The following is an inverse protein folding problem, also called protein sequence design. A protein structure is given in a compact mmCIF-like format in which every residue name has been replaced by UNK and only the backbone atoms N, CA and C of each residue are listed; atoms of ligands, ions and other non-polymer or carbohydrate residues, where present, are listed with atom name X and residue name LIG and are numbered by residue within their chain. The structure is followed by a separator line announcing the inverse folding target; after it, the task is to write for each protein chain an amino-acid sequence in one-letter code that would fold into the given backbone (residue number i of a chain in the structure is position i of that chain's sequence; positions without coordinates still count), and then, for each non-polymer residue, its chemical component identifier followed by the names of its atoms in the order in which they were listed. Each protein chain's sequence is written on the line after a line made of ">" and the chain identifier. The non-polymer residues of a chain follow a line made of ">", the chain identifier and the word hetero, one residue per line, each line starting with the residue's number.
data_IF_190322323669
#
_entry.id   IF_190322323669
#
_cell.length_a   1.000
_cell.length_b   1.000
_cell.length_c   1.000
_cell.angle_alpha   90.00
_cell.angle_beta   90.00
_cell.angle_gamma   90.00
#
_symmetry.space_group_name_H-M   'P 1'
#
loop_
_entity.id
_entity.type
_entity.pdbx_description
1 polymer ?
#
# COMPACT_ATOMS: atom_id res chain seq x y z
N UNK A 1 34.25 -8.92 15.37
CA UNK A 1 34.50 -7.86 15.75
C UNK A 1 33.20 -7.16 16.50
N UNK A 2 33.02 -6.73 17.74
CA UNK A 2 31.94 -5.98 18.16
C UNK A 2 32.75 -4.83 18.63
N UNK A 3 32.25 -3.55 18.12
CA UNK A 3 32.52 -1.87 18.86
C UNK A 3 32.13 -1.37 19.04
N UNK A 4 31.92 -1.45 20.56
CA UNK A 4 30.69 -1.06 21.39
C UNK A 4 31.22 0.73 21.87
N UNK A 5 31.71 1.13 21.87
CA UNK A 5 32.18 2.76 21.65
C UNK A 5 31.20 3.37 20.35
N UNK A 6 31.39 4.87 20.51
CA UNK A 6 31.16 5.71 19.32
C UNK A 6 32.37 5.95 18.40
N UNK A 7 32.23 6.28 17.46
CA UNK A 7 33.27 6.02 16.55
C UNK A 7 32.92 7.48 15.16
N UNK A 8 34.02 8.45 15.82
CA UNK A 8 34.03 10.06 15.43
C UNK A 8 35.23 10.36 14.37
N UNK A 9 35.01 10.70 13.26
CA UNK A 9 36.26 11.04 12.53
C UNK A 9 36.83 12.66 13.28
N UNK A 10 38.04 12.87 13.22
CA UNK A 10 38.94 13.66 14.26
C UNK A 10 39.28 15.12 13.89
N UNK A 11 39.39 14.18 12.09
CA UNK A 11 39.89 15.68 11.06
C UNK A 11 39.18 16.01 9.86
N UNK A 12 39.38 16.98 9.66
CA UNK A 12 38.67 17.39 8.39
C UNK A 12 39.04 16.07 7.07
N UNK A 13 38.03 16.02 5.90
CA UNK A 13 38.73 15.38 4.95
C UNK A 13 37.73 13.54 5.04
N UNK A 14 37.96 12.92 4.25
CA UNK A 14 36.91 11.90 3.80
C UNK A 14 37.45 10.63 4.41
N UNK A 15 37.11 10.37 5.21
CA UNK A 15 37.22 8.85 6.24
C UNK A 15 36.73 7.12 5.42
N UNK A 16 37.04 6.82 5.64
CA UNK A 16 36.89 4.66 5.21
C UNK A 16 36.80 3.87 5.88
N UNK A 17 35.85 3.46 6.62
CA UNK A 17 35.38 2.18 7.11
C UNK A 17 35.56 0.85 6.58
N UNK A 18 36.62 0.26 6.17
CA UNK A 18 35.90 -0.96 5.01
C UNK A 18 36.52 -2.17 5.83
N UNK A 19 35.30 -3.23 5.59
CA UNK A 19 35.38 -4.03 6.26
C UNK A 19 35.49 -5.74 4.62
N UNK A 20 36.60 -6.58 5.18
CA UNK A 20 36.35 -7.40 3.58
C UNK A 20 37.10 -8.56 4.29
N UNK A 21 35.83 -10.00 4.57
CA UNK A 21 36.47 -10.79 5.05
C UNK A 21 37.51 -11.61 4.14
N UNK A 22 38.02 -12.60 5.29
CA UNK A 22 39.27 -13.52 4.21
C UNK A 22 38.79 -14.68 3.55
N UNK A 23 38.88 -14.83 2.42
CA UNK A 23 38.54 -16.28 1.45
C UNK A 23 38.58 -17.33 1.92
N UNK A 24 37.68 -18.02 1.87
CA UNK A 24 37.42 -19.35 1.80
C UNK A 24 37.59 -20.05 3.13
N UNK A 25 38.03 -19.72 4.32
CA UNK A 25 38.41 -20.71 5.26
C UNK A 25 37.25 -19.88 6.26
N UNK A 26 36.46 -19.00 6.30
CA UNK A 26 35.26 -18.90 7.94
C UNK A 26 34.19 -19.12 7.39
N UNK A 27 33.06 -20.08 7.55
CA UNK A 27 32.12 -19.68 6.68
C UNK A 27 30.44 -18.55 7.16
N UNK A 28 30.78 -17.90 8.16
CA UNK A 28 30.39 -16.32 8.88
C UNK A 28 31.63 -15.37 9.36
N UNK A 29 31.04 -14.36 9.09
CA UNK A 29 31.77 -13.14 9.94
C UNK A 29 30.67 -12.10 10.25
N UNK A 30 31.32 -11.52 11.14
CA UNK A 30 30.24 -10.50 11.61
C UNK A 30 31.09 -9.37 12.38
N UNK A 31 30.71 -8.20 11.76
CA UNK A 31 31.76 -6.70 12.49
C UNK A 31 30.07 -6.28 12.92
N UNK A 32 30.07 -5.70 13.70
CA UNK A 32 29.06 -4.72 14.68
C UNK A 32 29.87 -3.38 15.43
N UNK A 33 28.93 -2.63 15.01
CA UNK A 33 28.78 -1.20 15.88
C UNK A 33 27.73 -0.56 16.93
N UNK A 34 27.71 -1.23 18.03
CA UNK A 34 26.79 -0.58 18.84
C UNK A 34 26.85 0.56 19.35
N UNK A 35 27.77 0.91 19.58
CA UNK A 35 27.59 3.02 19.30
C UNK A 35 27.36 3.38 18.41
N UNK A 36 27.38 4.76 18.19
CA UNK A 36 27.52 5.44 17.16
C UNK A 36 28.35 5.71 16.38
N UNK A 37 28.13 6.14 15.00
CA UNK A 37 29.07 6.62 14.24
C UNK A 37 28.69 8.03 13.51
N UNK A 38 29.36 9.04 13.95
CA UNK A 38 29.27 10.47 13.56
C UNK A 38 30.44 11.31 12.75
N UNK A 39 30.17 11.76 11.78
CA UNK A 39 31.17 12.43 10.87
C UNK A 39 32.12 13.37 11.81
N UNK A 40 31.87 13.96 13.08
CA UNK A 40 32.59 15.16 13.66
C UNK A 40 32.71 15.83 12.81
N UNK A 41 34.17 16.44 12.38
CA UNK A 41 34.63 17.64 11.64
C UNK A 41 34.76 17.25 9.94
N UNK A 42 34.77 15.59 9.76
CA UNK A 42 34.74 15.56 8.55
C UNK A 42 33.61 14.40 8.13
N UNK A 43 33.82 13.18 7.11
CA UNK A 43 32.87 12.55 6.70
C UNK A 43 33.47 10.87 6.65
N UNK A 44 32.31 9.98 6.98
CA UNK A 44 32.80 9.13 7.26
C UNK A 44 31.80 7.89 6.06
N UNK A 45 32.44 6.92 5.35
CA UNK A 45 32.00 6.31 4.33
C UNK A 45 32.22 4.86 4.78
N UNK A 46 31.30 3.87 4.78
CA UNK A 46 31.34 2.36 5.31
C UNK A 46 31.80 1.28 3.79
N UNK A 47 32.53 0.73 4.00
CA UNK A 47 32.63 -0.35 2.21
C UNK A 47 32.31 -1.46 3.11
N UNK A 48 31.71 -2.89 2.63
CA UNK A 48 31.79 -3.80 2.38
C UNK A 48 31.55 -4.55 1.20
N UNK A 49 32.79 -5.47 1.41
CA UNK A 49 33.34 -5.81 0.15
C UNK A 49 33.68 -7.29 0.49
N UNK A 50 32.49 -8.28 0.02
CA UNK A 50 32.52 -9.28 -0.08
C UNK A 50 33.07 -10.34 -1.53
N UNK A 51 34.15 -10.59 -0.96
CA UNK A 51 35.29 -11.26 -2.10
C UNK A 51 35.35 -13.00 -1.17
N UNK A 52 33.92 -13.35 -1.21
CA UNK A 52 34.04 -14.81 -1.44
C UNK A 52 34.19 -16.39 -2.30
N UNK A 53 35.13 -16.77 -2.33
CA UNK A 53 35.11 -18.23 -3.26
C UNK A 53 34.05 -18.37 -3.84
N UNK A 54 33.88 -19.63 -4.19
CA UNK A 54 32.54 -20.41 -5.01
C UNK A 54 31.72 -20.99 -4.18
N UNK A 55 31.76 -20.97 -2.66
CA UNK A 55 30.67 -21.92 -1.58
C UNK A 55 30.05 -20.51 -0.90
N UNK A 56 28.93 -20.97 -0.63
CA UNK A 56 28.41 -19.39 -0.20
C UNK A 56 28.14 -19.20 0.91
N UNK A 57 29.09 -18.04 1.60
CA UNK A 57 29.24 -17.47 3.07
C UNK A 57 27.98 -16.56 3.21
N UNK A 58 27.59 -15.98 4.81
CA UNK A 58 27.37 -15.13 5.11
C UNK A 58 27.67 -14.24 6.01
N UNK A 59 27.98 -12.89 5.18
CA UNK A 59 28.98 -12.29 6.15
C UNK A 59 28.15 -10.61 6.29
N UNK A 60 28.10 -10.52 7.95
CA UNK A 60 27.44 -9.57 8.56
C UNK A 60 27.69 -8.13 8.59
N UNK A 61 27.27 -7.06 8.45
CA UNK A 61 27.52 -5.63 8.87
C UNK A 61 26.38 -5.43 9.67
N UNK A 62 26.45 -5.19 11.26
CA UNK A 62 25.22 -4.66 12.05
C UNK A 62 25.89 -3.47 12.94
N UNK A 63 24.21 -2.47 12.32
CA UNK A 63 24.41 -1.28 13.05
C UNK A 63 23.31 -1.03 13.94
N UNK A 64 23.78 -0.80 15.23
CA UNK A 64 22.72 -0.51 16.49
C UNK A 64 22.64 0.70 16.76
N UNK A 65 23.47 1.39 16.69
CA UNK A 65 24.05 3.07 17.62
C UNK A 65 22.67 3.83 16.42
N UNK A 66 21.91 4.71 16.99
CA UNK A 66 20.66 5.56 17.20
C UNK A 66 20.74 6.77 16.71
N UNK A 67 22.02 6.94 16.83
CA UNK A 67 22.40 8.87 16.77
C UNK A 67 23.56 8.70 16.12
N UNK A 68 23.43 7.73 14.61
CA UNK A 68 24.65 8.32 13.57
C UNK A 68 24.31 8.87 12.57
N UNK A 69 25.40 10.13 12.37
CA UNK A 69 25.35 10.96 11.38
C UNK A 69 26.04 11.06 10.31
N UNK A 70 27.12 9.74 9.58
CA UNK A 70 27.51 9.66 9.02
C UNK A 70 27.16 9.83 7.04
N UNK A 71 27.45 10.69 6.60
CA UNK A 71 27.17 11.27 5.34
C UNK A 71 27.70 10.44 4.11
N UNK A 72 29.35 9.86 4.16
CA UNK A 72 29.64 8.84 3.43
C UNK A 72 29.40 8.04 2.86
N UNK A 73 27.95 7.12 2.93
CA UNK A 73 27.51 6.24 2.77
C UNK A 73 27.67 5.21 3.18
N UNK A 74 27.26 3.88 2.46
CA UNK A 74 27.32 2.43 2.53
C UNK A 74 27.24 1.64 1.26
N UNK A 75 28.21 1.21 1.31
CA UNK A 75 28.42 0.40 0.08
C UNK A 75 28.99 -1.10 0.18
N UNK A 76 27.73 -1.91 -0.59
CA UNK A 76 28.39 -3.35 -0.39
C UNK A 76 28.73 -3.39 -1.94
N UNK A 77 30.00 -4.15 -2.02
CA UNK A 77 30.79 -4.47 -3.51
C UNK A 77 30.76 -5.95 -2.85
N UNK A 78 29.73 -6.97 -3.64
CA UNK A 78 29.93 -8.11 -3.96
C UNK A 78 31.09 -8.93 -5.20
N UNK A 79 32.25 -9.56 -4.94
CA UNK A 79 32.75 -9.54 -6.09
C UNK A 79 32.47 -11.08 -7.08
N UNK A 80 31.69 -11.71 -6.35
CA UNK A 80 31.57 -12.97 -6.47
C UNK A 80 30.25 -13.84 -5.59
N UNK A 81 29.83 -14.94 -6.01
CA UNK A 81 28.45 -15.68 -4.96
C UNK A 81 28.79 -15.93 -3.23
N UNK A 82 27.80 -15.17 -3.11
CA UNK A 82 27.91 -15.13 -1.50
C UNK A 82 26.96 -14.16 -1.15
N UNK A 83 26.52 -13.89 -0.11
CA UNK A 83 25.55 -13.28 0.83
C UNK A 83 26.05 -12.52 1.42
N UNK A 84 25.85 -10.51 1.67
CA UNK A 84 26.24 -9.83 2.26
C UNK A 84 25.02 -8.90 3.00
N UNK A 85 24.85 -9.19 4.53
CA UNK A 85 24.24 -8.91 4.90
C UNK A 85 24.36 -7.72 6.09
N UNK A 86 22.90 -6.61 5.72
CA UNK A 86 23.57 -5.37 6.68
C UNK A 86 22.14 -5.16 7.52
N UNK A 87 22.41 -5.51 8.79
CA UNK A 87 21.72 -5.28 9.69
C UNK A 87 21.29 -4.28 10.29
N UNK A 88 20.45 -3.49 10.26
CA UNK A 88 19.70 -2.00 10.94
C UNK A 88 19.16 -2.52 12.40
N UNK A 89 19.61 -2.56 13.05
CA UNK A 89 19.00 -2.93 14.61
C UNK A 89 19.09 -1.90 15.62
N UNK A 90 18.49 -0.29 15.67
CA UNK A 90 18.56 0.78 16.21
C UNK A 90 17.25 0.07 17.76
N UNK A 91 17.80 0.89 18.32
CA UNK A 91 17.03 0.68 19.72
C UNK A 91 15.10 1.58 19.08
N UNK A 92 14.37 0.97 20.25
CA UNK A 92 13.14 1.51 20.09
C UNK A 92 12.61 2.80 19.69
N UNK A 93 11.84 3.66 19.20
CA UNK A 93 11.62 4.64 18.45
C UNK A 93 12.61 5.78 18.15
N UNK A 94 13.77 5.23 17.37
CA UNK A 94 14.43 6.30 16.99
C UNK A 94 14.60 6.36 15.45
N UNK A 95 15.65 7.32 14.83
CA UNK A 95 15.84 7.91 13.62
C UNK A 95 16.30 6.95 13.17
N UNK A 96 16.15 5.48 12.77
CA UNK A 96 16.90 4.48 12.08
C UNK A 96 18.50 4.56 12.81
N UNK A 97 18.86 3.76 12.05
CA UNK A 97 21.29 3.26 12.11
C UNK A 97 21.34 2.87 11.27
N UNK A 98 20.69 3.58 9.47
CA UNK A 98 21.61 4.07 8.16
C UNK A 98 21.74 5.40 8.05
N UNK A 99 21.56 6.41 9.13
CA UNK A 99 22.15 7.90 8.84
C UNK A 99 21.38 8.69 7.26
N UNK A 100 22.00 9.42 6.74
CA UNK A 100 21.53 10.57 5.66
C UNK A 100 22.20 9.79 4.44
N UNK A 101 23.83 9.02 4.69
CA UNK A 101 24.33 8.86 3.64
C UNK A 101 23.78 7.33 2.71
N UNK A 102 23.83 8.19 1.29
CA UNK A 102 23.41 6.94 0.38
C UNK A 102 23.54 5.37 0.80
N UNK A 103 22.56 4.68 0.71
CA UNK A 103 23.12 2.59 0.45
C UNK A 103 23.23 2.12 -0.26
N UNK A 104 24.25 1.86 -0.70
CA UNK A 104 23.91 0.93 -2.48
C UNK A 104 24.02 -0.58 -2.01
N UNK A 105 22.97 -1.22 -2.38
CA UNK A 105 23.11 -2.04 -2.46
C UNK A 105 23.53 -3.00 -3.46
N UNK A 106 24.93 -3.40 -3.89
CA UNK A 106 25.46 -3.81 -4.96
C UNK A 106 25.63 -3.27 -5.84
N UNK A 107 27.17 -3.53 -6.94
CA UNK A 107 27.55 -3.18 -8.20
C UNK A 107 28.07 -4.33 -9.02
N UNK A 108 27.52 -5.36 -8.63
CA UNK A 108 27.71 -6.55 -9.28
C UNK A 108 27.34 -7.83 -9.23
N UNK A 109 27.29 -9.02 -9.38
CA UNK A 109 26.55 -10.17 -9.49
C UNK A 109 26.19 -10.73 -8.46
N UNK A 110 27.02 -10.34 -7.38
CA UNK A 110 26.78 -11.10 -5.62
C UNK A 110 25.43 -10.89 -5.15
N UNK A 111 24.77 -11.59 -4.17
CA UNK A 111 23.51 -10.96 -2.97
C UNK A 111 23.73 -10.14 -2.40
N UNK A 112 22.88 -8.92 -2.47
CA UNK A 112 22.79 -8.71 -1.44
C UNK A 112 21.86 -7.61 -0.62
N UNK A 113 21.48 -8.09 0.98
CA UNK A 113 20.52 -8.26 1.81
C UNK A 113 20.67 -7.07 2.54
N UNK A 114 19.36 -5.55 2.55
CA UNK A 114 19.44 -4.99 4.01
C UNK A 114 18.63 -5.93 5.32
N UNK A 115 18.68 -5.73 6.10
CA UNK A 115 17.76 -6.72 6.86
C UNK A 115 17.53 -5.27 7.88
N UNK A 116 15.95 -5.14 8.32
CA UNK A 116 15.67 -3.94 8.88
C UNK A 116 14.92 -4.79 10.31
N UNK A 117 15.63 -4.62 11.45
CA UNK A 117 14.94 -4.76 12.27
C UNK A 117 15.19 -4.73 13.96
N UNK A 118 15.38 -5.35 15.35
CA UNK A 118 15.97 -4.68 16.68
C UNK A 118 14.84 -4.06 17.21
N UNK A 119 13.97 -3.29 16.50
CA UNK A 119 12.57 -2.41 17.64
C UNK A 119 11.50 -3.29 17.15
N UNK A 120 10.49 -2.36 17.88
CA UNK A 120 9.00 -3.06 18.71
C UNK A 120 8.20 -2.08 17.68
N UNK A 121 8.52 -0.44 17.93
CA UNK A 121 8.21 0.71 17.54
C UNK A 121 8.51 0.93 16.05
N UNK A 122 7.54 1.91 15.65
CA UNK A 122 8.25 2.18 13.95
C UNK A 122 9.32 2.93 14.27
N UNK A 123 10.41 2.61 13.02
CA UNK A 123 11.38 3.53 12.80
C UNK A 123 11.73 4.26 11.52
N UNK A 124 12.44 4.85 11.28
CA UNK A 124 12.35 5.61 10.01
C UNK A 124 13.51 5.68 9.72
N UNK A 125 14.10 5.18 8.72
CA UNK A 125 15.39 5.26 7.83
C UNK A 125 15.40 6.17 6.78
N UNK A 126 16.30 7.44 6.93
CA UNK A 126 16.21 8.73 6.04
C UNK A 126 17.02 8.43 4.51
N UNK A 127 18.46 7.48 4.83
CA UNK A 127 18.87 6.90 3.64
C UNK A 127 18.11 6.72 2.11
N UNK A 128 18.79 7.81 1.43
CA UNK A 128 18.50 6.63 -0.21
C UNK A 128 19.07 5.47 -0.77
N UNK A 129 18.34 4.44 -1.37
CA UNK A 129 18.83 3.29 -1.46
C UNK A 129 19.01 3.03 -2.40
N UNK A 130 20.60 3.26 -3.24
CA UNK A 130 20.92 2.34 -4.76
C UNK A 130 20.68 0.81 -4.71
N UNK A 131 19.39 -0.18 -5.50
CA UNK A 131 19.76 -1.01 -5.55
C UNK A 131 20.03 -1.66 -7.22
N UNK A 132 21.42 -1.38 -7.23
CA UNK A 132 21.95 -2.18 -8.54
C UNK A 132 22.39 -3.27 -8.79
N UNK A 133 23.15 -3.59 -10.10
CA UNK A 133 24.01 -4.50 -10.37
C UNK A 133 23.38 -5.48 -11.00
N UNK A 134 23.78 -7.19 -10.98
CA UNK A 134 22.93 -8.16 -11.89
C UNK A 134 22.55 -9.33 -11.17
N UNK A 135 22.56 -9.50 -10.06
CA UNK A 135 22.32 -10.70 -8.65
C UNK A 135 21.23 -9.72 -7.89
N UNK A 136 20.83 -10.69 -6.82
CA UNK A 136 19.41 -10.64 -6.37
C UNK A 136 19.83 -9.49 -5.16
N UNK A 137 18.81 -8.79 -5.12
CA UNK A 137 18.75 -7.73 -3.94
C UNK A 137 17.71 -8.01 -2.94
N UNK A 138 17.75 -7.80 -2.05
CA UNK A 138 16.83 -7.71 -0.79
C UNK A 138 16.44 -6.81 0.19
N UNK A 139 15.77 -6.39 0.17
CA UNK A 139 15.21 -5.10 1.61
C UNK A 139 14.00 -5.84 2.50
N UNK A 140 14.53 -6.40 3.45
CA UNK A 140 13.85 -7.03 4.15
C UNK A 140 13.37 -6.86 5.80
N UNK A 141 12.25 -6.35 6.31
CA UNK A 141 11.73 -6.25 7.90
C UNK A 141 11.64 -7.18 8.53
N UNK A 142 12.41 -7.55 9.71
CA UNK A 142 12.78 -9.19 10.16
C UNK A 142 12.17 -8.53 11.40
N UNK A 143 12.18 -7.88 11.65
CA UNK A 143 11.24 -7.33 13.23
C UNK A 143 9.48 -7.37 13.47
N UNK A 144 9.18 -7.64 14.17
CA UNK A 144 8.00 -6.48 14.18
C UNK A 144 7.11 -5.00 14.45
N UNK A 145 8.61 -4.04 14.53
CA UNK A 145 8.23 -3.05 14.97
C UNK A 145 8.10 -2.37 13.18
N UNK A 146 7.16 -1.39 12.68
CA UNK A 146 7.03 -0.79 11.43
C UNK A 146 8.79 -0.44 11.01
N UNK A 147 8.92 -0.22 9.88
CA UNK A 147 10.02 0.33 9.10
C UNK A 147 9.61 1.48 7.72
N UNK A 148 10.11 2.62 8.43
CA UNK A 148 9.58 3.89 6.77
C UNK A 148 11.26 3.79 6.34
N UNK A 149 11.40 3.73 4.64
CA UNK A 149 12.71 4.39 4.17
C UNK A 149 12.03 5.93 3.75
N UNK A 150 12.21 6.89 4.06
CA UNK A 150 11.84 8.29 3.56
C UNK A 150 13.04 8.70 2.89
N UNK A 151 14.40 7.90 2.51
CA UNK A 151 14.59 7.70 1.18
C UNK A 151 14.19 7.65 -0.13
N UNK A 152 14.86 8.09 -1.21
CA UNK A 152 14.16 7.93 -2.52
C UNK A 152 15.14 5.85 -2.49
N UNK A 153 13.98 5.17 -3.23
CA UNK A 153 14.64 3.59 -3.19
C UNK A 153 14.69 3.13 -4.95
N UNK A 154 15.99 3.33 -5.36
CA UNK A 154 16.21 3.11 -6.61
C UNK A 154 16.66 1.61 -6.89
N UNK A 155 15.35 1.21 -8.14
CA UNK A 155 15.77 -0.26 -8.52
C UNK A 155 16.11 -0.39 -9.52
N UNK A 156 17.41 -0.44 -9.89
CA UNK A 156 18.05 -0.05 -11.11
C UNK A 156 18.74 -1.47 -11.47
N UNK A 157 18.46 -2.40 -10.75
CA UNK A 157 19.28 -3.61 -11.28
C UNK A 157 18.53 -4.26 -12.03
N UNK A 158 19.54 -5.10 -12.64
CA UNK A 158 19.24 -6.20 -13.77
C UNK A 158 18.33 -7.38 -13.47
N UNK A 159 19.27 -7.75 -12.09
CA UNK A 159 18.59 -8.94 -11.01
C UNK A 159 17.68 -8.47 -10.57
N UNK A 160 16.58 -9.38 -9.83
CA UNK A 160 14.90 -8.99 -9.07
C UNK A 160 15.87 -8.27 -7.86
N UNK A 161 14.92 -6.85 -7.46
CA UNK A 161 14.59 -6.40 -6.26
C UNK A 161 13.59 -7.13 -5.17
N UNK A 162 14.01 -8.06 -4.28
CA UNK A 162 13.25 -8.19 -3.42
C UNK A 162 13.03 -7.31 -2.41
N UNK A 163 11.50 -6.99 -1.59
CA UNK A 163 11.10 -6.77 -0.53
C UNK A 163 10.21 -6.99 0.00
N UNK A 164 10.34 -7.58 1.06
CA UNK A 164 9.94 -8.69 2.01
C UNK A 164 9.77 -8.43 3.83
N UNK A 165 8.44 -8.87 4.23
CA UNK A 165 8.19 -8.46 5.59
C UNK A 165 8.15 -9.86 6.01
N UNK A 166 9.03 -10.43 7.21
CA UNK A 166 9.54 -12.05 7.53
C UNK A 166 8.59 -12.00 8.93
N UNK A 167 7.96 -10.76 9.30
CA UNK A 167 7.35 -11.12 10.29
C UNK A 167 6.41 -9.90 10.70
N UNK A 168 5.69 -9.13 11.49
CA UNK A 168 4.44 -8.51 11.55
C UNK A 168 5.09 -7.10 11.38
N UNK A 169 5.86 -6.70 11.42
CA UNK A 169 5.98 -5.22 10.85
C UNK A 169 6.01 -4.97 9.52
N UNK A 170 5.74 -3.42 9.13
CA UNK A 170 5.72 -3.14 7.55
C UNK A 170 6.58 -2.51 7.01
N UNK A 171 7.36 -2.72 6.41
CA UNK A 171 8.15 -2.43 5.32
C UNK A 171 7.51 -0.95 4.31
N UNK A 172 7.62 0.10 4.84
CA UNK A 172 6.63 1.59 4.40
C UNK A 172 8.17 2.29 3.50
N UNK A 173 7.66 2.25 2.36
CA UNK A 173 8.73 3.47 0.81
C UNK A 173 7.85 4.90 0.96
N UNK A 174 8.13 6.06 1.70
CA UNK A 174 7.44 6.67 2.04
C UNK A 174 7.18 8.15 0.87
N UNK A 175 8.95 7.89 0.16
CA UNK A 175 8.82 8.73 -0.78
C UNK A 175 8.89 7.70 -2.03
N UNK A 176 9.60 8.44 -3.05
CA UNK A 176 9.49 7.55 -4.51
C UNK A 176 10.33 6.39 -4.39
N UNK A 177 9.81 5.42 -5.46
CA UNK A 177 10.38 3.81 -5.67
C UNK A 177 10.73 4.14 -7.34
N UNK A 178 11.96 4.49 -7.78
CA UNK A 178 12.32 4.52 -9.14
C UNK A 178 13.04 3.64 -9.96
N UNK A 179 13.39 3.96 -10.99
CA UNK A 179 14.34 2.65 -11.86
C UNK A 179 13.56 1.87 -12.70
N UNK A 180 14.13 1.01 -13.34
CA UNK A 180 13.53 0.11 -14.26
C UNK A 180 13.25 -1.51 -14.14
N UNK A 181 14.52 -1.87 -13.06
CA UNK A 181 14.41 -3.39 -12.42
C UNK A 181 13.76 -3.89 -11.91
N UNK A 182 13.11 -5.05 -12.06
CA UNK A 182 11.92 -5.67 -11.58
C UNK A 182 12.05 -5.98 -10.21
N UNK A 183 10.68 -5.53 -9.58
CA UNK A 183 10.84 -5.96 -8.03
C UNK A 183 9.99 -6.99 -7.29
N UNK A 184 10.48 -7.38 -6.71
CA UNK A 184 9.24 -8.77 -6.28
C UNK A 184 9.02 -8.63 -4.97
N UNK A 185 7.81 -9.31 -4.62
CA UNK A 185 6.70 -8.50 -3.14
C UNK A 185 7.29 -10.21 -2.69
N UNK A 186 7.97 -10.50 -1.48
CA UNK A 186 8.03 -11.60 -1.15
C UNK A 186 8.03 -11.54 0.71
N UNK A 187 6.71 -11.74 1.66
CA UNK A 187 6.49 -11.59 2.58
C UNK A 187 5.93 -12.51 3.39
N UNK A 188 6.64 -13.09 4.05
CA UNK A 188 6.20 -14.34 4.66
C UNK A 188 5.22 -14.52 6.31
N UNK A 189 6.12 -13.40 6.78
CA UNK A 189 5.32 -12.69 7.78
C UNK A 189 3.82 -12.10 7.58
N UNK A 190 2.79 -11.89 8.38
CA UNK A 190 1.49 -10.95 8.21
C UNK A 190 2.15 -9.38 8.25
N UNK A 191 2.92 -8.87 8.20
CA UNK A 191 3.75 -7.33 7.67
C UNK A 191 3.65 -6.75 5.86
N UNK A 192 3.21 -5.77 5.57
CA UNK A 192 2.57 -5.78 4.42
C UNK A 192 4.33 -4.72 3.66
N UNK A 193 4.57 -4.47 2.46
CA UNK A 193 5.14 -3.86 1.73
C UNK A 193 4.25 -2.33 1.57
N UNK A 194 4.40 -1.52 2.09
CA UNK A 194 3.68 0.08 1.36
C UNK A 194 4.39 1.12 0.78
N UNK A 195 3.54 1.33 -0.59
CA UNK A 195 4.24 2.30 -1.40
C UNK A 195 2.84 3.29 -0.99
N UNK A 196 3.87 4.40 0.03
CA UNK A 196 2.95 5.29 0.23
C UNK A 196 3.55 6.84 -0.63
N UNK A 197 4.64 6.59 -1.21
CA UNK A 197 4.87 8.15 -2.32
C UNK A 197 4.83 7.68 -3.77
N UNK A 198 4.98 8.48 -4.29
CA UNK A 198 4.88 8.80 -5.96
C UNK A 198 6.37 8.35 -6.42
N UNK A 199 6.58 7.99 -7.22
CA UNK A 199 7.95 7.55 -8.06
C UNK A 199 7.39 7.17 -9.49
N UNK A 200 9.06 7.49 -10.14
CA UNK A 200 8.63 7.14 -11.76
C UNK A 200 9.80 5.51 -12.08
N UNK A 201 8.93 4.82 -11.19
CA UNK A 201 9.07 3.07 -11.50
C UNK A 201 8.36 2.81 -12.51
N UNK A 202 9.05 1.62 -13.33
CA UNK A 202 9.06 1.28 -14.93
C UNK A 202 9.00 -0.22 -14.91
N UNK A 203 10.02 -0.08 -14.08
CA UNK A 203 10.29 -2.21 -13.95
C UNK A 203 8.90 -3.10 -13.63
N UNK A 204 8.95 -4.44 -13.91
CA UNK A 204 7.54 -5.07 -13.36
C UNK A 204 7.67 -4.83 -12.01
N UNK A 205 6.35 -5.54 -11.42
CA UNK A 205 6.28 -5.30 -10.22
C UNK A 205 5.43 -6.88 -9.66
N UNK A 206 5.99 -8.31 -9.34
CA UNK A 206 5.39 -9.10 -9.05
C UNK A 206 5.40 -9.05 -7.80
N UNK A 207 3.81 -9.47 -7.27
CA UNK A 207 3.06 -10.12 -5.84
C UNK A 207 3.39 -11.70 -5.36
N UNK A 208 4.67 -11.82 -5.07
CA UNK A 208 5.03 -13.44 -4.75
C UNK A 208 4.42 -14.70 -3.77
N UNK A 209 4.36 -13.18 -2.62
CA UNK A 209 3.48 -14.09 -1.23
C UNK A 209 3.44 -12.42 -0.36
N UNK A 210 2.57 -12.94 0.36
CA UNK A 210 2.04 -11.39 1.48
C UNK A 210 1.65 -10.66 0.88
N UNK A 211 1.17 -9.44 1.30
CA UNK A 211 1.08 -8.14 0.61
C UNK A 211 1.71 -6.74 0.04
N UNK A 212 1.51 -6.39 -0.84
CA UNK A 212 1.72 -5.13 -1.16
C UNK A 212 1.01 -3.79 -0.89
N UNK A 213 0.67 -3.04 -0.36
CA UNK A 213 -0.74 -1.81 -0.21
C UNK A 213 -0.02 -0.61 -1.16
N UNK A 214 -0.67 -0.18 -1.81
CA UNK A 214 -0.75 1.15 -2.84
C UNK A 214 -1.20 2.35 -1.70
N UNK A 215 -0.89 3.37 -1.01
CA UNK A 215 -1.28 3.98 -0.45
C UNK A 215 -0.95 5.68 -0.89
N UNK A 216 -0.52 5.75 -2.26
CA UNK A 216 -0.78 6.93 -2.75
C UNK A 216 -1.31 6.90 -4.49
N UNK A 217 -1.60 8.04 -4.87
CA UNK A 217 -2.06 8.32 -6.47
C UNK A 217 -1.73 7.22 -7.44
N UNK A 218 -0.46 7.25 -7.59
CA UNK A 218 0.23 6.54 -8.45
C UNK A 218 1.59 6.41 -8.19
N UNK A 219 1.39 5.27 -6.87
CA UNK A 219 2.95 4.77 -6.22
C UNK A 219 4.02 4.31 -7.05
N UNK A 220 3.56 3.49 -8.72
CA UNK A 220 4.64 2.76 -9.20
C UNK A 220 5.07 3.03 -10.70
N UNK A 221 4.29 4.28 -11.08
CA UNK A 221 5.11 4.89 -12.30
C UNK A 221 4.35 3.94 -13.07
N UNK A 222 4.96 3.40 -14.65
CA UNK A 222 4.61 2.81 -15.54
C UNK A 222 4.36 1.53 -14.83
N UNK A 223 4.87 0.90 -13.96
CA UNK A 223 4.96 -0.78 -13.67
C UNK A 223 3.46 -1.25 -14.09
N UNK A 224 4.12 -2.67 -14.31
CA UNK A 224 3.07 -3.74 -14.59
C UNK A 224 2.89 -4.38 -13.19
N UNK A 225 1.79 -4.21 -12.60
CA UNK A 225 1.74 -5.36 -10.89
C UNK A 225 1.24 -6.65 -11.43
N UNK A 226 2.01 -7.80 -11.17
CA UNK A 226 1.18 -9.26 -11.57
C UNK A 226 1.24 -10.05 -10.45
N UNK A 227 0.03 -10.12 -9.33
CA UNK A 227 -0.41 -10.69 -8.40
C UNK A 227 -0.41 -12.26 -8.59
N UNK A 228 0.65 -13.31 -8.03
CA UNK A 228 0.60 -14.41 -8.64
C UNK A 228 -0.05 -15.00 -7.35
N UNK A 229 -0.21 -16.54 -7.26
CA UNK A 229 -0.42 -17.52 -6.10
C UNK A 229 -0.29 -17.34 -4.78
N UNK A 230 -0.66 -16.58 -3.60
CA UNK A 230 -0.21 -16.13 -2.68
C UNK A 230 0.34 -14.83 -2.22
N UNK A 231 -0.01 -14.04 -2.91
CA UNK A 231 0.30 -12.52 -3.16
C UNK A 231 -1.38 -11.65 -2.83
N UNK A 232 -0.86 -10.12 -2.51
CA UNK A 232 -2.13 -9.75 -2.20
C UNK A 232 -2.06 -8.49 -2.79
N UNK A 233 -2.50 -7.53 -3.60
CA UNK A 233 -2.32 -6.29 -3.96
C UNK A 233 -3.42 -5.87 -3.35
N UNK A 234 -3.25 -4.81 -2.24
CA UNK A 234 -4.73 -4.06 -1.43
C UNK A 234 -4.36 -2.58 -1.67
N UNK A 235 -5.22 -1.51 -1.52
CA UNK A 235 -5.16 -0.83 -0.84
C UNK A 235 -5.40 0.48 0.30
N UNK A 236 -5.38 1.27 0.30
CA UNK A 236 -5.13 1.92 2.08
C UNK A 236 -6.27 2.24 1.95
N UNK A 237 -7.34 2.10 3.05
CA UNK A 237 -8.78 2.47 3.11
C UNK A 237 -8.97 4.23 2.46
N UNK A 238 -9.77 3.91 1.90
CA UNK A 238 -10.20 5.36 0.82
C UNK A 238 -9.15 5.60 0.03
N UNK A 239 -8.70 5.01 -0.69
CA UNK A 239 -7.40 5.52 -1.83
C UNK A 239 -8.40 5.26 -2.78
N UNK A 240 -7.48 6.53 -3.68
CA UNK A 240 -7.78 6.66 -5.02
C UNK A 240 -6.55 6.44 -5.51
N UNK A 241 -6.49 5.22 -6.68
CA UNK A 241 -5.34 4.75 -6.87
C UNK A 241 -5.77 4.79 -8.41
N UNK A 242 -4.08 5.12 -9.16
CA UNK A 242 -4.64 4.81 -10.85
C UNK A 242 -2.69 4.29 -10.92
N UNK A 243 -3.01 3.18 -11.42
CA UNK A 243 -1.36 2.09 -11.95
C UNK A 243 -1.71 1.77 -13.43
N UNK A 244 -0.59 1.87 -13.97
CA UNK A 244 -0.22 1.97 -15.80
C UNK A 244 -0.97 -0.07 -15.86
N UNK A 245 -0.63 -0.40 -15.50
CA UNK A 245 -0.78 -2.39 -15.82
C UNK A 245 -0.82 -2.94 -14.53
N UNK A 246 -1.55 -3.87 -14.54
CA UNK A 246 -2.40 -4.63 -13.49
C UNK A 246 -2.89 -6.29 -14.44
N UNK A 247 -2.35 -7.31 -14.01
CA UNK A 247 -2.09 -8.59 -14.13
C UNK A 247 -3.44 -9.58 -13.31
N UNK A 248 -4.32 -9.24 -12.85
CA UNK A 248 -5.02 -9.69 -11.96
C UNK A 248 -5.39 -10.80 -11.91
N UNK A 249 -5.64 -11.75 -13.46
CA UNK A 249 -5.49 -12.97 -13.60
C UNK A 249 -4.67 -14.02 -13.07
N UNK A 250 -3.09 -13.73 -12.74
CA UNK A 250 -2.26 -14.14 -12.41
C UNK A 250 -2.06 -15.45 -11.15
N UNK A 251 -3.63 -15.51 -10.53
CA UNK A 251 -3.30 -16.04 -9.39
C UNK A 251 -3.49 -15.34 -8.24
N UNK A 252 -3.11 -14.18 -7.94
CA UNK A 252 -3.02 -13.68 -6.76
C UNK A 252 -4.33 -12.94 -6.17
N UNK A 253 -4.69 -12.21 -5.81
CA UNK A 253 -5.79 -11.23 -4.70
C UNK A 253 -5.52 -10.03 -5.18
N UNK A 254 -5.93 -9.08 -5.78
CA UNK A 254 -6.33 -7.55 -5.90
C UNK A 254 -7.44 -7.38 -4.67
N UNK A 255 -7.18 -6.94 -3.50
CA UNK A 255 -7.99 -6.17 -2.63
C UNK A 255 -8.11 -4.59 -2.62
N UNK A 256 -9.52 -4.32 -3.26
CA UNK A 256 -9.38 -2.45 -3.43
C UNK A 256 -9.80 -2.62 -2.08
N UNK A 257 -10.30 -2.87 -1.08
CA UNK A 257 -10.95 -2.85 0.31
C UNK A 257 -12.25 -1.76 0.31
N UNK A 258 -12.13 -0.39 0.52
CA UNK A 258 -13.27 0.54 0.02
C UNK A 258 -12.34 1.64 -0.46
N UNK A 259 -11.84 1.39 -1.41
CA UNK A 259 -10.92 2.37 -1.83
C UNK A 259 -11.34 1.91 -4.16
N UNK A 260 -11.00 2.92 -4.68
CA UNK A 260 -10.83 3.12 -6.42
C UNK A 260 -9.48 3.15 -6.58
N UNK A 261 -9.61 1.78 -7.78
CA UNK A 261 -8.50 1.82 -8.69
C UNK A 261 -9.03 2.17 -10.61
N UNK A 262 -8.02 2.67 -10.94
CA UNK A 262 -8.03 2.82 -12.41
C UNK A 262 -6.63 2.61 -13.14
N UNK A 263 -6.78 1.22 -13.84
CA UNK A 263 -5.86 0.49 -14.69
C UNK A 263 -5.50 1.62 -15.94
N UNK A 264 -4.88 2.32 -16.31
CA UNK A 264 -4.82 2.89 -17.77
C UNK A 264 -4.64 2.23 -18.86
N UNK A 265 -3.97 1.41 -18.48
CA UNK A 265 -3.40 0.77 -20.02
C UNK A 265 -3.09 -1.10 -19.78
N UNK A 266 -3.45 -2.05 -20.53
CA UNK A 266 -3.14 -3.57 -20.24
C UNK A 266 -4.23 -4.43 -19.47
N UNK A 267 -5.16 -3.85 -19.26
CA UNK A 267 -6.30 -4.72 -18.90
C UNK A 267 -7.25 -4.59 -19.47
N UNK A 268 -7.83 -5.50 -20.30
CA UNK A 268 -9.07 -5.54 -21.27
C UNK A 268 -9.78 -5.46 -20.00
N UNK A 269 -11.17 -5.01 -20.10
CA UNK A 269 -12.45 -5.14 -20.57
C UNK A 269 -12.81 -6.74 -19.25
N UNK A 270 -12.73 -7.54 -20.43
CA UNK A 270 -12.77 -8.89 -20.43
C UNK A 270 -12.09 -9.38 -19.46
N UNK A 271 -10.73 -9.26 -19.39
CA UNK A 271 -10.05 -9.83 -18.21
C UNK A 271 -10.69 -8.92 -16.81
N UNK A 272 -10.81 -7.69 -17.22
CA UNK A 272 -11.03 -7.48 -15.44
C UNK A 272 -12.54 -7.86 -15.10
N UNK A 273 -13.88 -8.16 -15.85
CA UNK A 273 -14.77 -9.39 -15.47
C UNK A 273 -14.16 -10.32 -15.46
N UNK A 274 -13.56 -10.95 -15.64
CA UNK A 274 -12.81 -12.67 -15.20
C UNK A 274 -12.59 -12.46 -13.90
N UNK A 275 -11.88 -11.45 -13.71
CA UNK A 275 -10.59 -11.39 -12.33
C UNK A 275 -11.82 -11.30 -10.94
N UNK A 276 -12.76 -9.74 -11.29
CA UNK A 276 -14.08 -9.36 -10.37
C UNK A 276 -14.90 -11.11 -10.14
N UNK A 277 -15.32 -11.91 -11.34
CA UNK A 277 -15.94 -12.72 -10.97
C UNK A 277 -15.07 -13.70 -9.92
N UNK A 278 -13.60 -13.74 -10.71
CA UNK A 278 -12.77 -14.64 -9.24
C UNK A 278 -12.64 -14.15 -8.35
N UNK A 279 -12.93 -13.20 -7.93
CA UNK A 279 -12.76 -12.75 -6.54
C UNK A 279 -14.25 -12.59 -5.78
N UNK A 280 -15.59 -12.42 -6.48
CA UNK A 280 -16.42 -11.87 -6.03
C UNK A 280 -16.83 -13.72 -5.87
N UNK A 281 -16.68 -14.67 -6.40
CA UNK A 281 -16.54 -16.29 -5.97
C UNK A 281 -18.60 -16.31 -6.25
N UNK A 282 -19.07 -17.33 -4.88
CA UNK A 282 -20.38 -17.29 -4.65
C UNK A 282 -21.26 -15.87 -4.35
N UNK A 283 -20.66 -14.89 -4.30
CA UNK A 283 -21.02 -13.28 -4.04
C UNK A 283 -21.04 -12.87 -2.93
N UNK A 284 -19.99 -14.02 -1.94
CA UNK A 284 -19.23 -13.13 -0.86
C UNK A 284 -18.11 -12.49 -0.83
N UNK A 285 -17.87 -12.55 -2.26
CA UNK A 285 -16.36 -11.60 -1.95
C UNK A 285 -15.00 -12.30 -1.46
N UNK A 286 -15.23 -13.77 -1.15
CA UNK A 286 -14.00 -14.34 -0.74
C UNK A 286 -12.78 -15.16 -1.34
N UNK A 287 -13.35 -14.69 -2.84
CA UNK A 287 -12.44 -15.59 -3.53
C UNK A 287 -11.22 -15.56 -3.38
N UNK A 288 -10.67 -16.32 -3.70
CA UNK A 288 -9.10 -16.90 -3.71
C UNK A 288 -7.97 -16.48 -4.97
N UNK A 289 -8.56 -15.71 -5.72
CA UNK A 289 -7.78 -15.14 -6.50
C UNK A 289 -8.79 -14.07 -7.19
N UNK A 290 -7.72 -13.08 -7.95
CA UNK A 290 -8.83 -11.82 -9.01
C UNK A 290 -8.90 -10.41 -8.06
N UNK A 291 -10.12 -10.06 -8.72
CA UNK A 291 -10.12 -8.67 -7.76
C UNK A 291 -11.35 -8.81 -6.74
N UNK A 292 -11.03 -8.69 -6.00
CA UNK A 292 -12.05 -8.60 -4.61
C UNK A 292 -12.29 -7.18 -3.45
N UNK A 293 -12.51 -7.31 -2.95
CA UNK A 293 -13.25 -6.18 -2.26
C UNK A 293 -13.25 -7.30 -0.23
N UNK A 294 -12.06 -7.14 0.97
CA UNK A 294 -12.44 -6.99 1.69
C UNK A 294 -13.48 -6.77 2.62
N UNK A 295 -13.99 -4.84 2.95
CA UNK A 295 -14.81 -4.79 3.17
C UNK A 295 -16.13 -4.83 2.52
N UNK A 296 -16.41 -4.92 0.93
CA UNK A 296 -17.31 -5.90 0.93
C UNK A 296 -17.82 -7.20 1.42
N UNK A 297 -16.70 -7.91 0.99
CA UNK A 297 -16.79 -9.46 2.07
C UNK A 297 -17.84 -9.29 3.56
N UNK A 298 -16.84 -8.70 4.09
CA UNK A 298 -17.44 -8.03 5.52
C UNK A 298 -18.83 -7.44 5.81
N UNK A 299 -19.50 -6.96 5.06
CA UNK A 299 -20.40 -6.12 4.86
C UNK A 299 -21.42 -6.87 4.34
N UNK A 300 -20.89 -8.04 3.21
CA UNK A 300 -22.14 -8.83 2.78
C UNK A 300 -22.56 -9.84 4.14
N UNK A 301 -21.32 -10.49 4.28
CA UNK A 301 -21.63 -11.73 5.56
C UNK A 301 -22.14 -10.74 6.76
N UNK A 302 -22.46 -9.30 6.45
CA UNK A 302 -23.10 -8.54 7.85
C UNK A 302 -24.75 -8.55 7.10
N UNK A 303 -24.99 -8.68 5.65
CA UNK A 303 -26.14 -8.61 5.10
C UNK A 303 -26.53 -7.23 4.34
N UNK A 304 -25.46 -6.57 4.65
CA UNK A 304 -25.28 -5.06 3.73
C UNK A 304 -24.86 -5.48 2.37
N UNK A 305 -26.04 -5.11 1.47
CA UNK A 305 -25.16 -5.35 0.05
C UNK A 305 -24.34 -4.26 -0.96
N UNK A 306 -23.01 -5.34 -1.23
CA UNK A 306 -22.21 -4.51 -1.69
C UNK A 306 -20.89 -5.54 -2.60
N UNK A 307 -20.83 -4.48 -3.19
CA UNK A 307 -19.75 -5.01 -4.50
C UNK A 307 -18.44 -4.77 -4.62
N UNK A 308 -17.78 -5.03 -5.89
CA UNK A 308 -17.10 -4.68 -6.47
C UNK A 308 -17.23 -4.05 -8.18
N UNK A 309 -17.81 -2.73 -8.13
CA UNK A 309 -18.27 -2.14 -9.33
C UNK A 309 -16.95 -1.60 -10.65
N UNK A 310 -17.33 -1.60 -11.92
CA UNK A 310 -16.05 -1.20 -12.70
C UNK A 310 -16.95 -0.69 -13.65
N UNK A 311 -15.91 -0.10 -14.37
CA UNK A 311 -16.16 1.22 -15.77
C UNK A 311 -15.33 0.39 -17.10
N UNK A 312 -15.40 0.73 -18.64
CA UNK A 312 -14.55 1.02 -19.32
C UNK A 312 -15.11 2.16 -19.36
N UNK A 313 -13.56 3.10 -19.50
CA UNK A 313 -13.86 4.23 -19.69
C UNK A 313 -14.03 4.84 -21.45
N UNK A 314 -13.62 3.86 -21.79
CA UNK A 314 -13.46 3.97 -23.37
C UNK A 314 -12.19 4.47 -24.53
N UNK A 315 -11.38 4.71 -23.59
CA UNK A 315 -10.00 4.99 -23.93
C UNK A 315 -8.97 3.99 -23.73
N UNK A 316 -9.47 3.12 -23.56
CA UNK A 316 -8.68 2.09 -23.22
C UNK A 316 -8.18 1.77 -21.58
N UNK A 317 -8.54 2.37 -20.46
CA UNK A 317 -8.56 2.25 -19.23
C UNK A 317 -9.60 1.71 -18.52
N UNK A 318 -9.51 0.89 -17.69
CA UNK A 318 -10.76 0.16 -17.00
C UNK A 318 -10.71 0.86 -15.45
N UNK A 319 -11.77 1.17 -15.05
CA UNK A 319 -11.81 1.46 -13.54
C UNK A 319 -12.70 0.23 -12.82
N UNK A 320 -12.23 0.05 -11.78
CA UNK A 320 -12.80 -0.20 -10.08
C UNK A 320 -12.90 -0.58 -9.21
N UNK A 321 -14.22 -0.39 -8.32
CA UNK A 321 -14.25 0.50 -6.90
C UNK A 321 -15.00 -0.56 -5.90
N UNK A 322 -14.82 -0.10 -4.21
CA UNK A 322 -16.15 -0.70 -3.65
C UNK A 322 -16.65 -0.28 -4.19
N UNK A 323 -17.98 -1.09 -4.22
CA UNK A 323 -19.35 -0.54 -4.92
C UNK A 323 -20.41 -0.89 -4.07
N UNK A 324 -21.67 0.04 -4.10
CA UNK A 324 -23.01 -0.71 -3.70
C UNK A 324 -24.00 -1.21 -5.14
N UNK A 325 -24.78 -2.42 -5.48
CA UNK A 325 -25.36 -2.27 -6.03
C UNK A 325 -26.86 -1.33 -6.53
N UNK A 326 -26.73 -0.99 -7.81
CA UNK A 326 -27.39 0.64 -8.25
C UNK A 326 -25.95 1.83 -8.33
N UNK A 327 -25.01 1.52 -8.16
CA UNK A 327 -23.83 2.66 -8.12
C UNK A 327 -23.30 2.58 -9.19
N UNK A 328 -23.89 2.77 -10.54
CA UNK A 328 -23.50 2.81 -11.85
C UNK A 328 -22.51 3.23 -12.32
N UNK A 329 -22.41 4.27 -11.78
CA UNK A 329 -21.11 5.41 -11.86
C UNK A 329 -19.77 4.96 -11.09
N UNK A 330 -20.06 4.47 -10.12
CA UNK A 330 -18.90 4.07 -9.26
C UNK A 330 -18.40 4.97 -8.02
N UNK A 331 -19.41 6.10 -8.05
CA UNK A 331 -18.84 7.14 -7.33
C UNK A 331 -19.28 7.57 -6.09
N UNK A 332 -19.69 6.01 -5.25
CA UNK A 332 -20.12 6.04 -3.41
C UNK A 332 -21.28 6.61 -3.56
N UNK A 333 -22.21 6.93 -4.65
CA UNK A 333 -23.65 7.36 -4.34
C UNK A 333 -24.52 6.28 -5.05
N UNK A 334 -26.14 6.70 -4.86
CA UNK A 334 -27.19 5.80 -5.97
C UNK A 334 -28.00 6.56 -6.00
N UNK A 335 -28.38 7.59 -7.15
CA UNK A 335 -28.82 8.59 -7.58
C UNK A 335 -29.38 8.55 -8.44
N UNK A 336 -30.03 9.67 -8.94
CA UNK A 336 -30.85 10.25 -10.18
C UNK A 336 -29.79 9.60 -11.41
N UNK A 337 -28.52 9.74 -11.54
CA UNK A 337 -27.58 9.62 -12.47
C UNK A 337 -27.72 7.97 -12.74
N UNK A 338 -27.39 7.29 -11.64
CA UNK A 338 -27.67 5.51 -11.58
C UNK A 338 -28.90 5.11 -12.01
N UNK A 339 -29.94 5.62 -12.06
CA UNK A 339 -31.56 5.05 -12.27
C UNK A 339 -31.75 5.48 -13.47
N UNK A 340 -30.94 6.89 -13.98
CA UNK A 340 -30.85 7.08 -15.16
C UNK A 340 -29.99 6.01 -16.22
N UNK A 341 -29.31 6.14 -15.97
CA UNK A 341 -28.23 5.03 -16.26
C UNK A 341 -29.06 3.68 -16.71
N UNK A 342 -29.48 2.46 -15.57
CA UNK A 342 -30.46 1.66 -15.25
C UNK A 342 -31.36 1.37 -16.52
N UNK A 343 -32.21 2.14 -16.53
CA UNK A 343 -33.03 2.76 -18.15
C UNK A 343 -32.69 2.94 -18.80
N UNK A 344 -31.49 4.14 -19.12
CA UNK A 344 -31.96 4.88 -20.54
C UNK A 344 -30.92 3.97 -21.15
N UNK A 345 -29.67 3.05 -20.73
CA UNK A 345 -29.49 1.73 -21.99
C UNK A 345 -30.08 0.90 -22.25
N UNK A 346 -31.22 0.39 -21.47
CA UNK A 346 -32.34 -0.18 -21.80
C UNK A 346 -32.07 -1.74 -22.35
N UNK A 347 -31.14 -2.21 -21.56
CA UNK A 347 -31.30 -3.65 -21.19
C UNK A 347 -31.73 -4.52 -20.52
N UNK A 348 -32.87 -3.73 -19.68
CA UNK A 348 -33.69 -4.56 -18.87
C UNK A 348 -34.63 -5.73 -19.29
N UNK A 349 -34.59 -6.86 -18.89
CA UNK A 349 -35.05 -8.11 -19.05
C UNK A 349 -35.30 -8.20 -20.96
N UNK A 350 -34.33 -7.97 -21.48
CA UNK A 350 -33.83 -7.79 -23.00
C UNK A 350 -32.95 -9.28 -23.38
N UNK A 351 -32.15 -10.20 -22.46
CA UNK A 351 -30.98 -11.02 -22.65
C UNK A 351 -30.27 -10.84 -23.34
N UNK A 352 -30.13 -9.58 -23.26
CA UNK A 352 -28.71 -9.07 -24.40
C UNK A 352 -27.58 -8.78 -23.09
N UNK A 353 -26.09 -8.78 -23.75
CA UNK A 353 -25.40 -8.49 -22.60
C UNK A 353 -25.11 -6.96 -22.01
N UNK A 354 -24.70 -6.86 -20.65
CA UNK A 354 -24.76 -5.94 -19.95
C UNK A 354 -23.32 -6.13 -19.18
N UNK A 355 -23.10 -4.54 -18.71
CA UNK A 355 -22.09 -4.45 -18.02
C UNK A 355 -22.82 -3.81 -16.72
N UNK A 356 -21.71 -3.44 -15.20
CA UNK A 356 -22.26 -2.66 -14.17
C UNK A 356 -22.44 -1.87 -14.82
N UNK A 357 -21.95 -0.82 -15.46
CA UNK A 357 -22.68 0.57 -15.99
C UNK A 357 -24.28 0.70 -16.28
N UNK A 358 -24.30 -0.53 -17.24
CA UNK A 358 -25.56 -0.40 -17.92
C UNK A 358 -26.80 -1.33 -16.65
N UNK A 359 -26.29 -1.81 -15.68
CA UNK A 359 -27.23 -2.57 -14.47
C UNK A 359 -26.70 -3.74 -14.27
N UNK A 360 -25.54 -4.49 -14.58
CA UNK A 360 -25.44 -5.97 -14.53
C UNK A 360 -24.87 -5.84 -13.11
N UNK A 361 -25.21 -5.78 -11.67
CA UNK A 361 -24.97 -5.96 -10.44
C UNK A 361 -24.45 -7.51 -10.11
N UNK A 362 -25.03 -8.11 -10.62
CA UNK A 362 -24.54 -9.91 -10.22
C UNK A 362 -23.63 -10.98 -10.90
N UNK A 363 -23.29 -9.51 -12.19
CA UNK A 363 -22.61 -10.44 -12.96
C UNK A 363 -22.57 -11.76 -13.85
N UNK A 364 -24.15 -11.73 -14.07
CA UNK A 364 -24.71 -12.69 -14.50
C UNK A 364 -24.96 -12.64 -16.41
N UNK A 365 -24.26 -11.56 -16.87
CA UNK A 365 -24.44 -11.06 -18.00
C UNK A 365 -25.31 -10.00 -18.87
N UNK A 366 -26.40 -9.99 -18.07
CA UNK A 366 -27.60 -9.25 -18.93
C UNK A 366 -27.96 -8.40 -17.00
N UNK A 367 -29.27 -7.57 -17.78
CA UNK A 367 -29.59 -6.94 -16.49
C UNK A 367 -31.14 -7.35 -16.42
N UNK A 368 -31.83 -7.93 -15.48
CA UNK A 368 -33.13 -8.72 -15.20
C UNK A 368 -33.81 -7.88 -13.71
N UNK A 369 -34.77 -9.05 -13.27
CA UNK A 369 -35.68 -8.39 -12.21
C UNK A 369 -35.00 -8.42 -11.05
N UNK A 370 -33.51 -8.96 -11.31
CA UNK A 370 -32.60 -10.17 -9.84
C UNK A 370 -31.81 -8.34 -9.67
N UNK A 371 -31.31 -7.90 -10.77
CA UNK A 371 -30.89 -6.69 -10.82
C UNK A 371 -31.75 -5.31 -10.13
N UNK A 372 -32.80 -5.37 -10.61
CA UNK A 372 -33.74 -4.02 -10.12
C UNK A 372 -33.34 -4.40 -8.46
N UNK A 373 -34.00 -5.18 -7.86
CA UNK A 373 -33.82 -5.88 -6.71
C UNK A 373 -32.60 -5.99 -6.06
N UNK A 374 -31.68 -5.86 -6.51
CA UNK A 374 -30.79 -5.64 -5.81
C UNK A 374 -30.24 -3.71 -5.53
N UNK A 375 -30.55 -3.22 -6.58
CA UNK A 375 -30.56 -2.01 -6.66
C UNK A 375 -31.14 -1.29 -5.76
N UNK A 376 -32.67 -1.43 -5.52
CA UNK A 376 -33.45 -0.99 -4.72
C UNK A 376 -34.00 -1.70 -3.22
N UNK A 377 -32.60 -2.72 -3.27
CA UNK A 377 -32.63 -3.46 -2.22
C UNK A 377 -31.06 -3.24 -0.92
N UNK A 378 -30.68 -2.12 -1.34
CA UNK A 378 -29.77 -1.60 -0.84
C UNK A 378 -30.33 -0.18 -0.02
N UNK A 379 -31.25 0.44 -0.42
CA UNK A 379 -31.87 1.21 -0.13
C UNK A 379 -31.25 2.63 0.21
N UNK A 380 -30.19 2.90 -0.71
CA UNK A 380 -29.12 3.94 -1.10
C UNK A 380 -29.73 4.94 -1.74
N UNK A 381 -30.98 4.86 -3.16
CA UNK A 381 -31.38 5.66 -3.70
C UNK A 381 -31.13 6.78 -2.92
N UNK A 382 -30.82 8.17 -3.46
CA UNK A 382 -30.91 9.36 -2.77
C UNK A 382 -30.64 9.56 -1.15
N UNK A 383 -29.38 8.24 -0.74
CA UNK A 383 -29.41 8.34 0.72
C UNK A 383 -27.56 9.51 1.06
N UNK A 384 -27.23 9.82 0.41
CA UNK A 384 -26.16 10.29 -0.18
C UNK A 384 -25.06 9.22 0.23
N UNK A 385 -23.80 9.88 0.24
CA UNK A 385 -22.61 8.82 -0.11
C UNK A 385 -22.69 7.56 0.70
N UNK A 386 -22.61 6.46 0.62
CA UNK A 386 -22.32 5.01 1.31
C UNK A 386 -21.14 4.61 1.91
N UNK A 387 -20.06 5.29 1.41
CA UNK A 387 -18.09 5.28 1.67
C UNK A 387 -17.82 6.34 2.14
N UNK A 388 -18.22 7.36 3.05
CA UNK A 388 -17.66 8.41 3.71
C UNK A 388 -16.15 7.83 4.05
N UNK A 389 -15.51 9.39 3.75
CA UNK A 389 -14.05 9.09 4.73
C UNK A 389 -14.19 8.94 5.97
N UNK A 390 -12.99 8.66 6.59
CA UNK A 390 -13.01 8.37 8.17
C UNK A 390 -13.56 9.81 8.50
N UNK A 391 -13.88 10.50 9.11
CA UNK A 391 -14.55 12.11 9.71
C UNK A 391 -15.15 12.72 9.12
N UNK A 392 -16.01 12.07 8.33
CA UNK A 392 -16.96 13.00 7.40
C UNK A 392 -18.34 12.36 7.73
N UNK A 393 -18.55 11.17 8.19
CA UNK A 393 -19.99 10.55 8.95
C UNK A 393 -20.02 11.58 9.90
N UNK A 394 -21.41 12.55 9.80
CA UNK A 394 -21.77 14.00 10.57
C UNK A 394 -22.59 15.05 10.22
N UNK A 395 -22.10 15.80 9.14
CA UNK A 395 -22.27 16.49 8.13
C UNK A 395 -23.85 16.61 8.14
N UNK A 396 -25.07 15.75 9.04
CA UNK A 396 -26.14 16.52 9.28
C UNK A 396 -26.15 17.71 10.00
N UNK A 397 -26.15 19.07 9.23
CA UNK A 397 -26.52 20.26 9.99
C UNK A 397 -27.72 20.12 10.45
N UNK A 398 -27.97 19.69 11.78
CA UNK A 398 -29.26 20.60 12.44
C UNK A 398 -30.02 21.35 11.74
N UNK A 399 -30.84 21.07 11.49
CA UNK A 399 -31.58 22.33 10.99
C UNK A 399 -32.39 23.12 11.86
N UNK A 400 -32.14 24.05 12.77
CA UNK A 400 -32.54 24.93 13.59
C UNK A 400 -34.20 24.75 13.26
N UNK A 401 -34.41 23.73 14.00
CA UNK A 401 -36.31 23.74 13.76
C UNK A 401 -36.79 25.14 13.52
N UNK A 402 -37.90 25.57 12.98
CA UNK A 402 -38.13 26.96 13.16
C UNK A 402 -39.07 27.13 14.01
N UNK A 403 -38.59 28.26 14.71
CA UNK A 403 -39.25 29.15 16.06
C UNK A 403 -40.37 29.01 16.12
N UNK A 404 -41.17 28.42 15.39
CA UNK A 404 -42.94 28.44 15.46
C UNK A 404 -43.09 28.41 16.67
N UNK A 405 -42.66 26.60 17.29
CA UNK A 405 -43.01 26.11 18.66
C UNK A 405 -42.89 27.32 19.93
N UNK A 406 -41.58 27.82 20.03
CA UNK A 406 -41.95 29.14 20.64
C UNK A 406 -42.28 30.36 20.70
N UNK A 407 -42.68 30.41 19.54
CA UNK A 407 -44.26 31.56 19.25
C UNK A 407 -45.33 30.85 19.89
N UNK A 408 -45.90 29.71 19.38
CA UNK A 408 -46.73 29.23 20.01
C UNK A 408 -47.23 29.15 21.09
N UNK A 409 -45.84 28.98 22.33
CA UNK A 409 -45.97 28.80 24.22
C UNK A 409 -45.85 30.39 24.36
N UNK A 410 -45.56 31.32 23.63
CA UNK A 410 -44.97 32.47 24.07
C UNK A 410 -47.23 33.64 23.92
N UNK A 411 -47.67 32.83 22.85
CA UNK A 411 -49.22 33.41 22.91
C UNK A 411 -49.77 32.85 23.76
N UNK A 412 -50.01 31.28 24.03
CA UNK A 412 -50.56 30.55 24.84
C UNK A 412 -50.77 31.25 26.28
N UNK A 413 -49.20 31.75 26.78
CA UNK A 413 -48.93 32.14 27.88
C UNK A 413 -49.62 33.54 28.34
N UNK A 414 -49.37 34.25 27.21
CA UNK A 414 -50.32 35.72 27.42
C UNK A 414 -51.80 34.89 27.34
N UNK A 415 -51.95 34.55 26.45
CA UNK A 415 -53.87 33.91 26.35
C UNK A 415 -53.94 33.81 27.96
N UNK A 416 -53.29 32.75 28.46
CA UNK A 416 -53.81 32.32 29.86
C UNK A 416 -53.45 33.27 30.95
N UNK A 417 -52.69 34.41 30.90
CA UNK A 417 -52.18 35.63 31.77
C UNK A 417 -53.53 36.72 31.32
N UNK A 418 -54.09 36.86 30.43
CA UNK A 418 -55.12 38.00 30.01
C UNK A 418 -56.34 37.69 30.42
N UNK A 419 -56.43 36.04 30.36
CA UNK A 419 -58.08 35.20 31.04
C UNK A 419 -58.32 35.37 32.72
N UNK A 420 -56.35 35.54 33.69
CA UNK A 420 -56.42 35.51 35.11
C UNK A 420 -56.95 36.42 35.22
N UNK A 421 -55.95 37.85 34.73
CA UNK A 421 -56.55 39.11 35.31
C UNK A 421 -57.90 39.56 34.76
N UNK A 422 -58.95 39.03 34.17
CA UNK A 422 -60.05 39.03 33.71
C UNK A 422 -61.01 38.47 34.83
N UNK A 423 -60.59 37.77 35.93
CA UNK A 423 -61.33 37.10 36.92
C UNK A 423 -60.85 38.04 38.28
N UNK A 424 -60.23 38.60 38.66
CA UNK A 424 -59.35 39.15 40.04
C UNK A 424 -60.12 40.70 39.30
N UNK A 425 -61.23 41.25 38.87
CA UNK A 425 -61.77 42.07 38.52
C UNK A 425 -62.98 42.81 38.89
#
# INVERSE_FOLDING_TARGET
>A
LVISGNVTSGNAGGHQLRFTPVRDSTPSSLLEYSGNISNGVGSINMVFRVDSGTTPHTHTLRLSGTGNTFTGGITFNGGRPGTATLESSPASGTTGALSTGALTLGTSGSTATLNLGGSLSTVTEVCNINAGGTGPRQIAVIGAGNRILSGIVNATTTGTLTLACSNAGNLTISNAIDGTGPITISSTGSGKVIFSGTGNFSGPTTVQAGGLQLAAGSPLGTSTITPIAGGTLSLSPYAVTTVTGLLPNAGGLTDVGNGFMTVSSGLSAVDMVTAIVAGRGDGSWTGASGITSSVAAADVASSIPRAVGWLDNGDGSVSFAFAAPGDTNIDWQVDVLDAGNFLSFGKFDTGLPATWQEGDFTYDGVVDVLDAADFFGTGLYDAGTYNPPAGAAGAVAAVPEPSGLALLACLGGMAVAAYRRRRTA
#
